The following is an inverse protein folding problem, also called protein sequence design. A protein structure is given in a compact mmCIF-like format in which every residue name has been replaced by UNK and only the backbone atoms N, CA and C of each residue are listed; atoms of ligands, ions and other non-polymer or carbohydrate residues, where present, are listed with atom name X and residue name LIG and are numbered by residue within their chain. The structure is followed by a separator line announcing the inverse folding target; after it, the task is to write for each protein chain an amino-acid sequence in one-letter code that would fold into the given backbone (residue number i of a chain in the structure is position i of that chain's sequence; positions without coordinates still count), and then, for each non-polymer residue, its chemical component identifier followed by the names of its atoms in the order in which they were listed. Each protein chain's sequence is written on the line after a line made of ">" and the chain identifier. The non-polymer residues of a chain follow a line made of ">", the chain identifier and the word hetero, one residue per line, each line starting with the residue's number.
data_IF_730512930801
#
_entry.id   IF_730512930801
#
_cell.length_a   1.000
_cell.length_b   1.000
_cell.length_c   1.000
_cell.angle_alpha   90.00
_cell.angle_beta   90.00
_cell.angle_gamma   90.00
#
_symmetry.space_group_name_H-M   'P 1'
#
loop_
_entity.id
_entity.type
_entity.pdbx_description
1 polymer ?
#
# COMPACT_ATOMS: atom_id res chain seq x y z
N UNK A 1 -10.51 -15.63 -21.59
CA UNK A 1 -10.57 -14.61 -22.04
C UNK A 1 -10.74 -13.36 -21.13
N UNK A 2 -10.12 -11.97 -20.45
CA UNK A 2 -10.07 -11.09 -19.99
C UNK A 2 -10.47 -9.52 -20.79
N UNK A 3 -11.47 -8.89 -20.39
CA UNK A 3 -11.35 -7.52 -20.80
C UNK A 3 -11.14 -6.53 -19.67
N UNK A 4 -10.15 -5.60 -20.21
CA UNK A 4 -9.49 -4.79 -18.97
C UNK A 4 -9.91 -3.57 -19.72
N UNK A 5 -10.21 -2.44 -19.10
CA UNK A 5 -10.76 -0.69 -19.62
C UNK A 5 -9.51 -0.36 -20.91
N UNK A 6 -8.41 -0.50 -21.03
CA UNK A 6 -7.18 -0.10 -21.82
C UNK A 6 -7.12 -1.53 -22.54
N UNK A 7 -7.04 -2.73 -22.39
CA UNK A 7 -6.19 -3.83 -23.33
C UNK A 7 -7.50 -4.97 -23.05
N UNK A 8 -7.00 -5.98 -23.90
CA UNK A 8 -7.54 -7.40 -24.14
C UNK A 8 -6.46 -8.72 -23.26
N UNK A 9 -6.73 -9.65 -22.45
CA UNK A 9 -5.68 -10.53 -22.49
C UNK A 9 -5.96 -12.25 -22.81
N UNK A 10 -5.49 -12.62 -23.75
CA UNK A 10 -5.55 -13.72 -24.12
C UNK A 10 -4.69 -14.53 -23.95
N UNK A 11 -5.00 -16.06 -23.65
CA UNK A 11 -4.20 -17.10 -23.54
C UNK A 11 -3.84 -18.02 -25.17
N UNK A 12 -2.39 -17.88 -25.23
CA UNK A 12 -1.63 -18.09 -26.23
C UNK A 12 -0.69 -19.06 -25.57
N UNK A 13 -0.29 -19.57 -26.89
CA UNK A 13 0.50 -20.95 -26.64
C UNK A 13 1.69 -20.73 -27.32
N UNK A 14 3.19 -20.65 -27.04
CA UNK A 14 4.57 -20.00 -27.50
C UNK A 14 4.43 -21.52 -28.81
N UNK A 15 4.90 -21.04 -30.00
CA UNK A 15 5.19 -21.92 -30.85
C UNK A 15 6.48 -23.11 -30.93
N UNK A 16 7.45 -21.89 -29.94
CA UNK A 16 9.00 -22.85 -29.80
C UNK A 16 8.81 -23.31 -28.81
N UNK A 17 7.93 -23.93 -27.61
CA UNK A 17 7.91 -24.54 -26.65
C UNK A 17 6.72 -25.04 -26.24
N UNK A 18 5.87 -24.77 -26.48
CA UNK A 18 4.19 -25.01 -26.57
C UNK A 18 4.01 -24.42 -25.25
N UNK A 19 4.67 -24.08 -24.36
CA UNK A 19 3.88 -23.73 -23.44
C UNK A 19 3.03 -22.45 -23.60
N UNK A 20 2.16 -22.13 -22.48
CA UNK A 20 0.64 -21.30 -22.47
C UNK A 20 0.84 -20.31 -21.26
N UNK A 21 1.07 -19.09 -22.15
CA UNK A 21 1.28 -17.72 -21.71
C UNK A 21 -0.17 -17.09 -21.64
N UNK A 22 0.50 -15.62 -20.89
CA UNK A 22 -0.76 -14.44 -21.10
C UNK A 22 -0.84 -13.15 -21.82
N UNK A 23 -1.04 -13.25 -22.83
CA UNK A 23 -0.87 -12.06 -23.80
C UNK A 23 -1.35 -11.05 -23.84
N UNK A 24 -1.26 -9.66 -22.93
CA UNK A 24 -2.10 -8.45 -22.72
C UNK A 24 -2.10 -7.84 -24.31
N UNK A 25 -3.10 -7.45 -24.47
CA UNK A 25 -2.87 -6.18 -25.93
C UNK A 25 -3.53 -5.22 -25.75
N UNK A 26 -3.02 -3.96 -25.95
CA UNK A 26 -3.52 -2.39 -26.02
C UNK A 26 -4.92 -2.56 -26.91
N UNK A 27 -5.86 -1.37 -26.69
CA UNK A 27 -7.21 -1.47 -27.46
C UNK A 27 -6.14 -0.63 -28.79
N UNK A 28 -6.38 -1.04 -30.05
CA UNK A 28 -6.59 0.14 -30.93
C UNK A 28 -7.08 1.45 -30.47
N UNK A 29 -5.77 2.59 -30.68
CA UNK A 29 -6.10 4.34 -30.53
C UNK A 29 -6.28 4.86 -28.90
N UNK A 30 -6.20 3.82 -27.93
CA UNK A 30 -6.53 3.69 -26.83
C UNK A 30 -5.75 5.49 -26.44
N UNK A 31 -4.55 5.36 -26.07
CA UNK A 31 -3.97 6.60 -26.30
C UNK A 31 -4.29 7.77 -26.70
N UNK A 32 -4.85 8.09 -28.03
CA UNK A 32 -5.41 8.99 -28.33
C UNK A 32 -6.71 9.32 -27.53
N UNK A 33 -7.42 8.26 -27.45
CA UNK A 33 -8.80 8.23 -26.54
C UNK A 33 -8.85 9.10 -25.07
N UNK A 34 -7.57 8.74 -24.31
CA UNK A 34 -6.73 8.59 -22.62
C UNK A 34 -6.61 9.95 -23.33
N UNK A 35 -5.70 10.74 -24.32
CA UNK A 35 -5.03 12.30 -24.57
C UNK A 35 -6.18 13.08 -24.11
N UNK A 36 -7.47 13.15 -25.10
CA UNK A 36 -8.53 13.90 -25.22
C UNK A 36 -9.31 13.56 -24.00
N UNK A 37 -9.50 12.24 -23.43
CA UNK A 37 -10.37 12.43 -22.02
C UNK A 37 -9.63 13.44 -21.36
N UNK A 38 -8.34 13.11 -20.86
CA UNK A 38 -7.79 13.88 -20.30
C UNK A 38 -7.40 15.41 -20.23
N UNK A 39 -7.25 15.81 -21.76
CA UNK A 39 -7.92 17.62 -21.92
C UNK A 39 -8.98 17.90 -21.08
N UNK A 40 -10.27 16.86 -21.93
CA UNK A 40 -11.63 17.29 -21.38
C UNK A 40 -11.53 17.68 -19.89
N UNK A 41 -11.23 16.20 -19.08
CA UNK A 41 -11.40 16.28 -17.49
C UNK A 41 -10.50 17.62 -17.08
N UNK A 42 -9.38 17.57 -17.55
CA UNK A 42 -7.98 18.55 -17.13
C UNK A 42 -9.20 20.23 -17.23
N UNK A 43 -9.87 20.53 -18.44
CA UNK A 43 -10.18 21.76 -19.14
C UNK A 43 -11.61 21.78 -17.97
N UNK A 44 -12.54 20.96 -17.79
CA UNK A 44 -13.60 20.88 -16.85
C UNK A 44 -13.45 20.54 -15.05
N UNK A 45 -12.32 20.71 -14.78
CA UNK A 45 -11.67 20.74 -13.31
C UNK A 45 -11.55 22.16 -13.38
N UNK A 46 -10.60 22.76 -13.73
CA UNK A 46 -10.44 23.98 -14.30
C UNK A 46 -11.31 25.04 -14.67
N UNK A 47 -12.35 25.01 -14.79
CA UNK A 47 -13.30 25.88 -14.94
C UNK A 47 -14.34 25.40 -14.12
N UNK A 48 -14.51 24.33 -13.75
CA UNK A 48 -15.47 24.31 -11.96
C UNK A 48 -14.84 24.68 -10.71
N UNK A 49 -13.20 24.56 -10.94
CA UNK A 49 -12.75 25.38 -9.85
C UNK A 49 -12.89 27.26 -9.60
N UNK A 50 -12.70 27.47 -10.89
CA UNK A 50 -12.84 29.15 -11.45
C UNK A 50 -14.53 29.44 -10.29
N UNK A 51 -15.17 28.33 -11.08
CA UNK A 51 -16.91 28.74 -11.40
C UNK A 51 -17.38 28.60 -9.94
N UNK A 52 -16.80 27.92 -8.77
CA UNK A 52 -17.26 27.49 -7.50
C UNK A 52 -16.36 27.99 -6.59
N UNK A 53 -14.83 28.48 -6.97
CA UNK A 53 -13.87 29.33 -5.99
C UNK A 53 -13.43 28.04 -5.03
N UNK A 54 -13.57 26.33 -5.63
CA UNK A 54 -12.98 25.34 -4.73
C UNK A 54 -11.93 25.35 -4.30
N UNK A 55 -11.41 25.45 -2.95
CA UNK A 55 -10.23 25.82 -2.04
C UNK A 55 -8.92 24.23 -2.68
N UNK A 56 -10.05 23.39 -3.37
CA UNK A 56 -9.20 22.24 -3.94
C UNK A 56 -8.57 22.18 -5.54
N UNK A 57 -7.54 21.90 -5.36
CA UNK A 57 -6.80 21.45 -6.78
C UNK A 57 -7.07 20.14 -7.43
N UNK A 58 -8.13 20.53 -8.03
CA UNK A 58 -8.91 19.61 -8.91
C UNK A 58 -7.99 19.50 -10.62
N UNK A 59 -7.39 20.51 -10.42
CA UNK A 59 -6.55 20.47 -12.06
C UNK A 59 -5.38 19.86 -11.78
N UNK A 60 -4.94 19.45 -10.52
CA UNK A 60 -4.00 18.77 -9.95
C UNK A 60 -4.01 17.45 -9.71
N UNK A 61 -5.10 17.04 -8.77
CA UNK A 61 -6.14 16.07 -9.09
C UNK A 61 -5.69 15.10 -10.64
N UNK A 62 -6.73 15.92 -11.30
CA UNK A 62 -6.89 15.41 -12.89
C UNK A 62 -5.63 15.41 -13.56
N UNK A 63 -4.30 16.21 -12.97
CA UNK A 63 -2.96 15.84 -13.67
C UNK A 63 -2.77 14.37 -13.35
N UNK A 64 -2.16 14.64 -11.95
CA UNK A 64 -2.04 13.15 -11.09
C UNK A 64 -2.61 12.27 -11.91
N UNK A 65 -4.08 11.96 -11.64
CA UNK A 65 -4.93 10.85 -12.40
C UNK A 65 -4.16 10.70 -14.33
N UNK A 66 -4.02 11.56 -14.49
CA UNK A 66 -3.30 11.56 -16.20
C UNK A 66 -2.37 10.93 -15.86
N UNK A 67 -1.57 11.44 -15.22
CA UNK A 67 0.05 10.67 -15.02
C UNK A 67 -0.38 8.92 -15.31
N UNK A 68 -1.02 8.14 -13.77
CA UNK A 68 -1.53 7.46 -13.71
C UNK A 68 -1.86 6.56 -14.80
N UNK A 69 -2.77 7.09 -15.46
CA UNK A 69 -3.43 6.58 -16.60
C UNK A 69 -2.50 6.36 -17.85
N UNK A 70 -1.35 7.26 -17.80
CA UNK A 70 -0.84 6.84 -18.92
C UNK A 70 0.65 5.96 -18.57
N UNK A 71 0.68 5.55 -17.92
CA UNK A 71 2.14 5.00 -17.18
C UNK A 71 0.95 3.52 -17.03
N UNK A 72 -0.26 3.48 -17.05
CA UNK A 72 -0.32 2.11 -17.34
C UNK A 72 -0.46 1.58 -18.45
N UNK A 73 -0.25 2.33 -19.86
CA UNK A 73 -0.64 2.38 -20.86
C UNK A 73 1.33 1.94 -21.48
N UNK A 74 1.81 1.92 -20.35
CA UNK A 74 3.38 1.35 -20.74
C UNK A 74 3.59 -0.18 -20.74
N UNK A 75 3.33 -0.99 -21.19
CA UNK A 75 3.32 -2.08 -21.01
C UNK A 75 4.91 -2.83 -20.93
N UNK A 76 5.89 -2.05 -21.29
CA UNK A 76 7.27 -2.34 -21.04
C UNK A 76 7.77 -1.95 -19.99
N UNK A 77 7.11 -1.03 -19.35
CA UNK A 77 7.26 -0.71 -18.00
C UNK A 77 6.61 -1.51 -16.53
N UNK A 78 5.51 -1.68 -17.07
CA UNK A 78 4.92 -2.98 -16.60
C UNK A 78 5.37 -4.47 -16.17
N UNK A 79 6.05 -4.45 -17.54
CA UNK A 79 7.45 -6.09 -17.18
C UNK A 79 8.43 -5.41 -16.29
N UNK A 80 8.77 -4.40 -17.00
CA UNK A 80 10.15 -4.31 -15.88
C UNK A 80 9.42 -3.91 -14.09
N UNK A 81 8.57 -4.01 -13.75
CA UNK A 81 7.96 -3.89 -12.44
C UNK A 81 7.77 -5.18 -12.11
N UNK A 82 7.01 -6.09 -12.77
CA UNK A 82 6.66 -7.55 -12.69
C UNK A 82 8.16 -8.24 -12.02
N UNK A 83 9.25 -8.31 -13.17
CA UNK A 83 10.48 -8.39 -12.96
C UNK A 83 11.32 -7.96 -11.37
N UNK A 84 11.13 -6.76 -11.14
CA UNK A 84 11.53 -5.80 -10.16
C UNK A 84 10.44 -6.67 -8.74
N UNK A 85 9.07 -6.90 -8.96
CA UNK A 85 8.68 -7.14 -7.85
C UNK A 85 9.29 -8.50 -7.49
N UNK A 86 9.33 -9.41 -8.50
CA UNK A 86 9.49 -10.89 -8.39
C UNK A 86 10.96 -11.10 -8.27
N UNK A 87 12.05 -10.25 -8.27
CA UNK A 87 13.19 -10.12 -7.34
C UNK A 87 13.55 -9.65 -5.85
N UNK A 88 12.59 -8.89 -5.96
CA UNK A 88 12.13 -8.57 -4.24
C UNK A 88 11.59 -9.32 -3.75
N UNK A 89 10.02 -9.83 -3.99
CA UNK A 89 9.04 -10.65 -2.62
C UNK A 89 9.20 -11.92 -3.33
N UNK A 90 9.55 -12.26 -4.55
CA UNK A 90 9.09 -14.14 -5.14
C UNK A 90 10.29 -15.01 -4.48
N UNK A 91 10.57 -14.49 -3.49
CA UNK A 91 11.27 -15.15 -2.17
C UNK A 91 10.53 -15.48 -0.96
N UNK A 92 9.41 -14.60 -0.34
CA UNK A 92 8.13 -15.27 0.14
C UNK A 92 7.90 -16.16 0.25
N UNK A 93 7.39 -17.04 1.41
CA UNK A 93 6.99 -18.21 0.78
C UNK A 93 5.71 -17.91 0.45
N UNK A 94 4.69 -18.34 -0.63
CA UNK A 94 3.09 -18.56 -0.70
C UNK A 94 2.96 -16.89 -1.72
N UNK A 95 3.93 -16.45 -2.20
CA UNK A 95 4.36 -15.28 -3.12
C UNK A 95 4.37 -16.20 -4.30
N UNK A 96 3.53 -15.89 -5.45
CA UNK A 96 3.86 -15.82 -7.03
C UNK A 96 4.04 -15.15 -7.66
N UNK A 97 4.79 -15.05 -8.76
CA UNK A 97 5.03 -13.62 -9.32
C UNK A 97 5.31 -14.69 -10.54
N UNK A 98 4.20 -14.40 -12.19
CA UNK A 98 4.75 -14.97 -13.60
C UNK A 98 6.14 -14.91 -14.04
N UNK A 99 6.66 -14.99 -14.45
CA UNK A 99 7.39 -14.26 -15.23
C UNK A 99 7.31 -14.11 -16.81
N UNK A 100 7.89 -12.79 -17.10
CA UNK A 100 7.73 -12.26 -18.19
C UNK A 100 8.69 -12.60 -19.22
N UNK A 101 8.66 -12.27 -20.33
CA UNK A 101 8.92 -12.89 -21.73
C UNK A 101 9.01 -11.72 -22.48
N UNK A 102 10.43 -11.17 -22.17
CA UNK A 102 10.43 -9.77 -22.61
C UNK A 102 11.21 -9.79 -24.40
N UNK A 103 11.42 -10.99 -24.65
CA UNK A 103 11.57 -11.11 -25.86
C UNK A 103 10.27 -10.97 -26.94
N UNK A 104 9.04 -10.79 -26.27
CA UNK A 104 7.91 -10.96 -26.84
C UNK A 104 6.94 -9.80 -25.98
N UNK A 105 7.66 -9.13 -25.27
CA UNK A 105 7.13 -7.71 -24.44
C UNK A 105 7.29 -6.17 -25.55
N UNK A 106 6.55 -5.42 -25.71
CA UNK A 106 6.60 -4.32 -26.33
C UNK A 106 5.77 -3.52 -25.37
N UNK A 107 5.49 -2.06 -25.95
CA UNK A 107 4.81 -0.59 -25.14
C UNK A 107 3.38 -1.31 -24.99
N UNK A 108 3.16 -1.85 -26.24
CA UNK A 108 1.40 -2.17 -26.50
C UNK A 108 1.43 -4.00 -26.63
N UNK A 109 2.16 -4.96 -26.12
CA UNK A 109 2.02 -6.38 -25.80
C UNK A 109 2.87 -6.15 -24.78
N UNK A 110 2.40 -7.19 -23.42
CA UNK A 110 2.62 -7.79 -22.28
C UNK A 110 2.52 -9.60 -22.33
N UNK A 111 3.49 -10.12 -22.69
CA UNK A 111 3.93 -11.51 -22.40
C UNK A 111 4.41 -12.25 -21.33
N UNK A 112 3.53 -12.78 -20.56
CA UNK A 112 3.88 -13.29 -19.08
C UNK A 112 3.47 -14.89 -18.91
N UNK A 113 4.28 -15.69 -18.02
CA UNK A 113 3.37 -16.61 -17.59
C UNK A 113 2.04 -16.87 -17.80
N UNK A 114 0.96 -17.59 -17.99
CA UNK A 114 -0.28 -17.72 -17.52
C UNK A 114 -0.41 -18.60 -16.19
N UNK A 115 -1.14 -17.76 -15.48
CA UNK A 115 -0.96 -18.31 -14.13
C UNK A 115 -2.37 -18.82 -13.85
N UNK A 116 -2.57 -20.20 -13.88
CA UNK A 116 -3.70 -21.53 -13.37
C UNK A 116 -4.24 -21.15 -11.45
N UNK A 117 -5.08 -20.41 -11.29
CA UNK A 117 -5.77 -20.54 -10.30
C UNK A 117 -7.83 -19.56 -10.35
N UNK A 118 -7.82 -19.59 -8.51
CA UNK A 118 -9.29 -19.05 -8.26
C UNK A 118 -9.21 -17.51 -8.22
N UNK A 119 -9.65 -16.83 -9.06
CA UNK A 119 -9.88 -15.09 -8.00
C UNK A 119 -10.54 -14.86 -6.70
N UNK A 120 -9.95 -14.28 -5.56
CA UNK A 120 -10.54 -13.55 -4.60
C UNK A 120 -11.80 -13.11 -4.86
N UNK A 121 -13.49 -13.17 -3.90
CA UNK A 121 -12.87 -13.99 -2.67
C UNK A 121 -12.64 -15.04 -2.37
N UNK A 122 -12.01 -16.04 -1.66
CA UNK A 122 -11.39 -17.17 -1.58
C UNK A 122 -12.28 -18.27 -0.85
N UNK A 123 -13.27 -19.12 -1.13
CA UNK A 123 -14.19 -19.54 0.17
C UNK A 123 -13.47 -20.70 0.84
N UNK A 124 -11.87 -21.39 0.17
CA UNK A 124 -11.26 -22.05 1.00
C UNK A 124 -9.97 -21.07 0.84
N UNK A 125 -9.05 -21.55 1.86
CA UNK A 125 -7.72 -20.79 2.26
C UNK A 125 -7.63 -19.61 2.08
N UNK A 126 -9.21 -18.72 1.93
CA UNK A 126 -9.32 -17.42 1.99
C UNK A 126 -7.81 -16.73 3.44
N UNK A 127 -8.42 -17.31 4.43
CA UNK A 127 -7.32 -16.42 6.03
C UNK A 127 -5.99 -16.68 5.72
N UNK A 128 -5.72 -17.56 5.03
CA UNK A 128 -3.81 -17.37 4.46
C UNK A 128 -3.80 -16.78 3.13
N UNK A 129 -4.52 -16.81 2.37
CA UNK A 129 -3.97 -15.89 1.14
C UNK A 129 -4.28 -14.40 1.82
N UNK A 130 -5.00 -13.81 2.62
CA UNK A 130 -4.89 -12.60 3.21
C UNK A 130 -3.55 -12.31 4.19
N UNK A 131 -3.48 -13.44 4.86
CA UNK A 131 -2.46 -13.25 5.91
C UNK A 131 -0.91 -13.25 4.91
N UNK A 132 -0.85 -13.98 3.68
CA UNK A 132 0.11 -13.29 2.91
C UNK A 132 -0.09 -12.30 1.93
N UNK A 133 -1.17 -12.08 1.29
CA UNK A 133 -1.15 -10.85 0.71
C UNK A 133 -0.75 -8.91 2.04
N UNK A 134 -1.24 -9.69 3.09
CA UNK A 134 -0.92 -8.49 4.02
C UNK A 134 0.55 -8.42 4.46
N UNK A 135 1.16 -9.43 4.36
CA UNK A 135 2.37 -9.69 5.14
C UNK A 135 3.36 -9.36 3.75
N UNK A 136 3.34 -9.31 2.71
CA UNK A 136 4.00 -9.12 1.40
C UNK A 136 3.72 -7.54 1.34
N UNK A 137 2.35 -6.74 1.27
CA UNK A 137 2.47 -5.38 1.38
C UNK A 137 2.67 -4.88 2.75
N UNK A 138 3.09 -5.26 3.73
CA UNK A 138 3.57 -4.58 4.69
C UNK A 138 4.98 -4.36 4.81
N UNK A 139 5.67 -5.94 4.18
CA UNK A 139 7.14 -5.72 3.70
C UNK A 139 7.64 -5.02 2.26
N UNK A 140 6.10 -4.90 1.50
CA UNK A 140 6.41 -3.81 0.41
C UNK A 140 6.92 -2.52 1.05
N UNK A 141 5.86 -1.63 1.38
CA UNK A 141 5.75 -0.31 2.62
C UNK A 141 7.33 -0.30 3.34
N UNK A 142 7.31 -1.35 4.32
CA UNK A 142 8.33 -1.03 5.44
C UNK A 142 9.46 -1.21 5.01
N UNK A 143 9.91 -2.38 4.23
CA UNK A 143 11.31 -2.52 4.22
C UNK A 143 11.78 -2.38 2.72
N UNK A 144 11.03 -2.16 1.63
CA UNK A 144 11.93 -2.17 0.17
C UNK A 144 10.84 -0.47 -0.13
N UNK A 145 10.03 -0.28 0.13
CA UNK A 145 9.33 1.31 -0.32
C UNK A 145 8.68 0.52 -1.77
N UNK A 146 9.14 -0.47 -2.45
CA UNK A 146 8.11 -0.92 -3.76
C UNK A 146 7.18 -1.39 -3.84
N UNK A 147 5.70 -0.88 -3.56
CA UNK A 147 4.92 -1.47 -3.42
C UNK A 147 3.70 -1.45 -4.84
N UNK A 148 2.83 -2.11 -4.95
CA UNK A 148 1.37 -2.60 -5.42
C UNK A 148 0.80 -1.56 -4.98
N UNK A 149 0.22 -0.67 -6.01
CA UNK A 149 -1.09 0.60 -5.80
C UNK A 149 -2.26 0.23 -5.79
N UNK A 150 -2.11 -0.68 -6.09
CA UNK A 150 -3.86 -1.24 -7.11
C UNK A 150 -3.75 -3.07 -6.64
N UNK A 151 -3.79 -3.27 -5.54
CA UNK A 151 -4.21 -5.01 -5.28
C UNK A 151 -5.32 -5.61 -4.76
N UNK A 152 -6.16 -5.04 -5.80
CA UNK A 152 -7.36 -5.39 -5.87
C UNK A 152 -7.92 -6.89 -6.33
N UNK A 153 -8.83 -7.90 -5.60
CA UNK A 153 -8.95 -9.12 -5.99
C UNK A 153 -9.46 -9.80 -7.54
N UNK A 154 -9.51 -8.50 -8.53
CA UNK A 154 -8.73 -8.86 -9.95
C UNK A 154 -7.63 -9.17 -10.34
N UNK A 155 -6.66 -8.72 -9.81
CA UNK A 155 -4.99 -8.81 -10.05
C UNK A 155 -4.57 -9.88 -8.95
N UNK A 156 -5.83 -10.84 -8.14
CA UNK A 156 -4.51 -11.55 -7.27
C UNK A 156 -5.13 -12.95 -7.39
N UNK A 157 -4.58 -14.31 -7.50
CA UNK A 157 -5.02 -15.23 -7.84
C UNK A 157 -4.37 -16.64 -6.47
N UNK A 158 -5.52 -17.14 -6.12
CA UNK A 158 -5.03 -18.18 -5.69
C UNK A 158 -4.31 -19.56 -6.41
N UNK A 159 -3.58 -20.25 -6.39
CA UNK A 159 -2.97 -21.00 -7.32
C UNK A 159 -3.28 -22.28 -7.21
N UNK A 160 -2.77 -23.26 -7.48
CA UNK A 160 -3.40 -24.92 -7.44
C UNK A 160 -2.31 -25.24 -5.92
N UNK A 161 -1.79 -24.62 -5.93
CA UNK A 161 -0.11 -24.90 -5.05
C UNK A 161 -0.29 -23.94 -3.58
N UNK A 162 -1.72 -23.31 -3.86
CA UNK A 162 -1.81 -22.60 -2.25
C UNK A 162 -1.11 -21.08 -2.60
N UNK A 163 -0.38 -20.86 -3.40
CA UNK A 163 -0.27 -19.07 -3.28
C UNK A 163 -0.52 -18.36 -3.71
N UNK A 164 -0.34 -17.08 -3.50
CA UNK A 164 -0.77 -15.90 -3.55
C UNK A 164 -0.07 -15.59 -4.57
N UNK A 165 -0.77 -15.16 -5.83
CA UNK A 165 -0.20 -14.96 -7.50
C UNK A 165 -0.53 -13.15 -7.29
N UNK A 166 0.58 -12.57 -7.65
CA UNK A 166 0.03 -11.06 -8.68
C UNK A 166 0.20 -10.99 -10.17
N UNK A 167 -0.70 -10.55 -10.97
CA UNK A 167 -0.88 -10.79 -12.15
C UNK A 167 -0.75 -9.22 -12.70
N UNK A 168 -1.35 -8.24 -12.29
CA UNK A 168 -1.02 -6.58 -13.09
C UNK A 168 0.27 -6.13 -12.06
N UNK A 169 0.85 -5.10 -12.93
CA UNK A 169 1.93 -4.50 -12.27
C UNK A 169 1.80 -3.22 -13.19
N UNK A 170 0.72 -2.98 -13.40
CA UNK A 170 0.96 -1.51 -13.87
C UNK A 170 1.12 -0.07 -13.04
N UNK A 171 0.30 -0.63 -12.15
CA UNK A 171 0.14 0.61 -11.30
C UNK A 171 1.43 -0.06 -9.86
N UNK A 172 2.16 0.35 -10.13
CA UNK A 172 3.37 0.12 -9.15
C UNK A 172 4.11 2.06 -8.82
N UNK A 173 4.02 1.82 -7.29
CA UNK A 173 4.90 3.57 -6.45
C UNK A 173 5.91 2.95 -5.43
N UNK A 174 6.75 4.06 -5.02
CA UNK A 174 7.64 3.64 -4.36
C UNK A 174 7.90 4.92 -3.96
N UNK A 175 8.32 4.64 -2.04
CA UNK A 175 8.21 5.40 -1.14
C UNK A 175 9.66 5.84 -0.76
N UNK A 176 10.04 7.07 -0.15
CA UNK A 176 11.84 6.94 0.01
C UNK A 176 11.95 6.29 1.28
N UNK A 177 12.99 5.83 1.73
CA UNK A 177 13.69 5.66 3.08
C UNK A 177 13.23 6.84 4.66
N UNK A 178 13.40 7.77 3.88
CA UNK A 178 12.79 8.91 4.75
C UNK A 178 11.26 8.90 5.35
N UNK A 179 10.91 8.86 4.19
CA UNK A 179 9.52 8.66 4.34
C UNK A 179 8.85 7.35 5.15
N UNK A 180 9.55 6.09 4.31
CA UNK A 180 9.25 4.53 5.25
C UNK A 180 9.02 4.70 6.86
N UNK A 181 10.44 5.54 7.01
CA UNK A 181 10.74 5.65 8.30
C UNK A 181 10.27 6.54 9.10
N UNK A 182 9.74 7.54 8.89
CA UNK A 182 8.25 8.46 9.18
C UNK A 182 6.71 7.50 9.43
N UNK A 183 6.58 6.71 8.50
CA UNK A 183 5.48 5.79 8.55
C UNK A 183 5.54 5.33 9.54
N UNK A 184 6.35 4.50 9.98
CA UNK A 184 6.55 3.41 10.70
C UNK A 184 6.40 4.44 12.15
N UNK A 185 7.79 5.47 12.46
CA UNK A 185 7.18 6.29 13.15
C UNK A 185 5.71 6.66 13.60
N UNK A 186 5.06 7.06 12.74
CA UNK A 186 3.56 7.38 12.91
C UNK A 186 2.26 6.51 13.33
N UNK A 187 2.97 4.95 13.01
CA UNK A 187 2.02 3.62 13.33
C UNK A 187 2.74 3.41 14.71
N UNK A 188 3.60 3.14 15.09
CA UNK A 188 4.23 3.71 16.60
C UNK A 188 3.79 4.45 17.47
N UNK A 189 3.63 5.76 16.79
CA UNK A 189 3.05 6.79 17.76
C UNK A 189 1.28 6.21 17.97
N UNK A 190 0.67 6.31 17.35
CA UNK A 190 -0.88 5.39 16.75
C UNK A 190 -0.84 4.52 17.94
N UNK A 191 -0.04 3.17 17.69
CA UNK A 191 -0.11 1.99 18.77
C UNK A 191 0.14 2.42 20.24
N UNK A 192 0.79 2.94 20.79
CA UNK A 192 1.29 3.60 21.88
C UNK A 192 0.39 4.83 22.72
N UNK A 193 -0.16 5.18 21.50
CA UNK A 193 -1.29 6.16 21.61
C UNK A 193 -0.14 7.82 22.00
N UNK A 194 0.71 7.97 21.91
CA UNK A 194 1.78 9.33 21.92
C UNK A 194 1.49 10.05 20.72
N UNK A 195 0.59 10.59 20.22
CA UNK A 195 -0.17 11.54 19.10
C UNK A 195 0.89 12.98 19.03
N UNK A 196 1.65 12.96 19.73
CA UNK A 196 2.98 14.00 19.54
C UNK A 196 4.29 13.39 18.40
N UNK A 197 3.92 12.37 18.70
CA UNK A 197 5.00 11.31 17.91
C UNK A 197 4.48 10.71 16.41
N UNK A 198 3.13 10.88 16.38
CA UNK A 198 2.56 10.97 15.24
C UNK A 198 2.42 12.11 14.46
N UNK A 199 1.94 13.39 14.95
CA UNK A 199 2.16 14.32 14.51
C UNK A 199 3.72 14.75 13.75
N UNK A 200 4.70 14.50 14.51
CA UNK A 200 6.16 14.90 14.29
C UNK A 200 6.61 13.94 13.33
N UNK A 201 5.95 13.05 13.20
CA UNK A 201 6.21 12.03 11.73
C UNK A 201 5.50 12.67 10.54
N UNK A 202 4.43 12.86 10.93
CA UNK A 202 3.18 13.40 9.98
C UNK A 202 3.75 15.02 9.43
N UNK A 203 4.31 15.31 9.84
CA UNK A 203 4.83 16.44 9.59
C UNK A 203 6.09 16.48 8.87
N UNK A 204 7.05 15.23 9.21
CA UNK A 204 8.35 14.51 8.61
C UNK A 204 8.05 14.48 7.02
N UNK A 205 6.58 13.49 6.91
CA UNK A 205 5.86 13.79 5.58
C UNK A 205 5.40 14.71 4.90
N UNK A 206 5.57 15.77 5.45
CA UNK A 206 5.32 16.82 4.79
C UNK A 206 3.51 17.59 4.59
N UNK A 207 2.86 16.64 5.67
CA UNK A 207 0.93 16.88 5.97
C UNK A 207 1.14 17.97 6.14
N UNK A 208 1.88 18.52 7.01
CA UNK A 208 1.56 19.71 7.44
C UNK A 208 2.83 20.90 6.91
N UNK A 209 2.32 22.37 6.75
CA UNK A 209 3.17 23.09 6.63
C UNK A 209 4.45 23.42 7.83
N UNK A 210 5.67 23.48 7.11
CA UNK A 210 6.94 23.66 8.49
C UNK A 210 6.08 24.98 9.81
N UNK A 211 5.61 25.65 9.57
CA UNK A 211 4.78 26.69 10.23
C UNK A 211 3.74 26.11 11.40
N UNK A 212 3.31 24.99 11.43
CA UNK A 212 2.19 24.59 11.78
C UNK A 212 2.22 23.99 12.91
N UNK A 213 1.87 24.56 14.03
CA UNK A 213 1.99 24.64 15.54
C UNK A 213 1.82 22.96 15.38
N UNK A 214 2.26 22.17 16.31
CA UNK A 214 2.17 20.94 16.76
C UNK A 214 1.45 20.56 17.62
N UNK A 215 1.13 20.95 18.77
CA UNK A 215 0.06 21.00 20.05
C UNK A 215 -1.13 21.96 19.75
N UNK A 216 -1.69 22.34 18.82
CA UNK A 216 -2.74 22.52 17.63
C UNK A 216 -3.08 20.98 16.85
N UNK A 217 -2.31 20.81 16.28
CA UNK A 217 -2.51 19.26 15.60
C UNK A 217 -2.66 18.21 16.72
N UNK A 218 -2.08 17.73 17.76
CA UNK A 218 -2.15 17.11 18.54
C UNK A 218 -3.34 17.23 18.95
N UNK A 219 -3.96 18.50 19.60
CA UNK A 219 -5.82 18.73 19.86
C UNK A 219 -6.63 18.20 19.25
N UNK A 220 -6.40 18.67 18.24
CA UNK A 220 -7.30 18.67 16.56
C UNK A 220 -7.26 16.95 16.60
N UNK A 221 -6.28 16.45 16.93
CA UNK A 221 -6.30 14.78 16.22
C UNK A 221 -6.78 14.37 17.47
N UNK A 222 -6.45 14.50 19.17
CA UNK A 222 -7.28 14.43 19.73
C UNK A 222 -8.54 13.75 20.00
N UNK A 223 -9.31 15.22 19.59
CA UNK A 223 -10.48 15.31 19.99
C UNK A 223 -11.23 14.43 18.45
N UNK A 224 -10.60 14.39 17.17
CA UNK A 224 -11.27 13.46 16.43
C UNK A 224 -11.60 11.72 17.01
N UNK A 225 -10.14 11.81 17.23
CA UNK A 225 -9.81 10.49 17.87
C UNK A 225 -11.04 10.02 19.34
N UNK A 226 -11.19 10.78 19.83
CA UNK A 226 -12.08 10.35 21.41
C UNK A 226 -13.53 10.80 20.72
N UNK A 227 -13.97 11.30 19.67
CA UNK A 227 -15.23 11.08 19.11
C UNK A 227 -15.13 10.04 18.81
N UNK A 228 -14.70 9.41 18.22
CA UNK A 228 -14.78 7.65 17.48
C UNK A 228 -14.33 6.55 17.87
N UNK A 229 -14.03 6.98 19.37
CA UNK A 229 -13.91 5.54 20.35
C UNK A 229 -14.38 5.73 21.73
N UNK A 230 -14.59 4.62 22.00
CA UNK A 230 -15.37 4.40 23.60
C UNK A 230 -13.25 4.47 24.14
N UNK A 231 -13.44 4.89 25.17
CA UNK A 231 -12.09 5.68 25.49
C UNK A 231 -11.17 4.75 25.65
N UNK A 232 -10.91 3.18 24.99
CA UNK A 232 -9.82 2.45 25.39
C UNK A 232 -9.02 1.75 24.02
N UNK A 233 -9.38 1.98 23.01
CA UNK A 233 -8.71 1.69 21.69
C UNK A 233 -8.49 1.70 20.05
N UNK A 234 -7.32 2.73 20.14
CA UNK A 234 -6.89 3.47 18.40
C UNK A 234 -6.43 2.44 17.88
N UNK A 235 -5.90 1.34 18.60
CA UNK A 235 -5.52 0.42 17.49
C UNK A 235 -6.70 -1.17 17.28
N UNK A 236 -7.98 -0.42 17.86
CA UNK A 236 -9.16 -0.98 17.16
C UNK A 236 -9.75 -0.90 16.43
N UNK A 237 -9.67 0.74 15.80
CA UNK A 237 -10.14 1.14 14.87
C UNK A 237 -9.41 0.80 13.26
N UNK A 238 -10.58 0.52 12.67
CA UNK A 238 -10.96 -0.24 10.95
C UNK A 238 -9.58 1.33 10.31
N UNK A 239 -8.95 0.98 9.51
CA UNK A 239 -7.90 1.85 9.00
C UNK A 239 -8.52 3.02 7.93
N UNK A 240 -10.03 2.35 7.80
CA UNK A 240 -11.00 3.18 6.76
C UNK A 240 -11.28 4.11 7.74
N UNK A 241 -11.76 4.19 8.93
CA UNK A 241 -11.84 4.77 10.07
C UNK A 241 -11.01 5.59 10.45
N UNK A 242 -10.10 5.46 10.69
CA UNK A 242 -8.64 6.11 10.36
C UNK A 242 -8.85 7.56 9.37
N UNK A 243 -8.47 6.82 8.78
CA UNK A 243 -8.41 7.66 7.50
C UNK A 243 -9.59 8.93 7.27
N UNK A 244 -11.11 8.19 7.27
CA UNK A 244 -11.88 9.30 7.69
C UNK A 244 -11.75 10.39 8.80
N UNK A 245 -11.21 9.76 9.91
CA UNK A 245 -10.92 10.81 10.84
C UNK A 245 -10.11 11.84 10.53
N UNK A 246 -9.36 11.30 9.94
CA UNK A 246 -7.88 12.30 9.62
C UNK A 246 -8.40 13.27 8.05
N UNK A 247 -9.28 13.09 7.51
CA UNK A 247 -10.05 13.69 6.41
C UNK A 247 -11.07 14.37 7.17
N UNK A 248 -11.32 14.41 8.15
CA UNK A 248 -12.60 15.38 8.71
C UNK A 248 -11.78 16.63 9.56
N UNK A 249 -10.51 16.19 9.66
CA UNK A 249 -9.61 17.23 10.28
C UNK A 249 -9.37 18.28 9.25
N UNK A 250 -9.35 17.94 8.28
CA UNK A 250 -8.46 18.61 7.29
C UNK A 250 -9.33 19.83 6.65
N UNK A 251 -10.45 19.53 6.89
CA UNK A 251 -11.29 21.19 7.04
C UNK A 251 -11.05 21.99 8.32
N UNK A 252 -10.01 21.33 9.36
CA UNK A 252 -9.82 22.60 10.11
C UNK A 252 -8.25 22.99 9.86
N UNK A 253 -7.50 21.93 9.90
CA UNK A 253 -6.09 22.61 9.27
C UNK A 253 -5.79 22.22 8.20
N UNK A 254 -4.89 23.06 8.00
CA UNK A 254 -4.01 23.25 5.93
C UNK A 254 -3.54 21.60 6.09
N UNK A 255 -4.29 20.68 5.80
CA UNK A 255 -3.54 19.62 5.35
C UNK A 255 -3.30 19.42 4.07
N UNK A 256 -2.23 19.27 3.52
CA UNK A 256 -1.67 18.70 2.88
C UNK A 256 -1.21 17.03 2.33
N UNK A 257 -1.96 16.39 1.60
CA UNK A 257 -1.74 14.74 0.96
C UNK A 257 -0.27 14.65 0.22
N UNK A 258 0.21 14.02 0.58
CA UNK A 258 1.69 13.73 -0.69
C UNK A 258 0.94 12.63 -1.60
N UNK A 259 0.82 12.99 -2.67
CA UNK A 259 0.42 12.15 -3.81
C UNK A 259 0.71 10.30 -3.67
N UNK A 260 1.82 10.49 -2.65
CA UNK A 260 1.93 8.31 -2.38
C UNK A 260 1.62 8.18 -1.55
N UNK A 261 1.18 8.99 -0.46
CA UNK A 261 0.22 8.91 0.37
C UNK A 261 -1.32 8.31 -0.16
N UNK A 262 -1.84 8.85 -1.25
CA UNK A 262 -2.95 8.50 -1.92
C UNK A 262 -3.18 7.16 -2.05
N UNK A 263 -1.91 6.94 -2.52
CA UNK A 263 -1.85 5.23 -3.37
C UNK A 263 -1.68 4.39 -2.12
N UNK A 264 -0.91 4.79 -0.76
CA UNK A 264 -0.91 4.01 0.28
C UNK A 264 -2.40 3.73 1.15
N UNK A 265 -3.30 4.87 0.95
CA UNK A 265 -4.37 4.85 1.73
C UNK A 265 -4.99 3.62 0.37
N UNK A 266 -5.36 3.52 -0.86
CA UNK A 266 -6.08 3.02 -1.39
C UNK A 266 -5.63 1.53 -1.42
N UNK A 267 -3.70 1.12 -1.13
CA UNK A 267 -3.57 -0.05 -1.13
C UNK A 267 -4.25 -0.60 0.00
N UNK A 268 -4.46 0.13 1.83
CA UNK A 268 -4.18 -0.31 2.94
C UNK A 268 -5.94 -0.61 2.88
N UNK A 269 -6.24 0.20 2.27
CA UNK A 269 -8.14 -0.01 2.07
C UNK A 269 -8.62 -1.01 1.62
N UNK A 270 -8.15 -1.23 0.47
CA UNK A 270 -8.71 -2.46 -0.33
C UNK A 270 -8.33 -3.47 0.37
N UNK A 271 -6.85 -3.98 0.92
CA UNK A 271 -6.31 -5.04 1.54
C UNK A 271 -7.17 -5.07 2.92
N UNK A 272 -7.84 -4.23 4.03
CA UNK A 272 -8.41 -4.08 4.79
C UNK A 272 -9.72 -4.75 4.25
N UNK A 273 -10.49 -4.43 3.34
CA UNK A 273 -11.90 -4.54 2.76
C UNK A 273 -11.31 -6.34 2.76
N UNK A 274 -10.52 -6.68 1.83
CA UNK A 274 -10.57 -7.93 1.72
C UNK A 274 -10.45 -8.72 2.82
N UNK A 275 -9.70 -8.38 4.00
CA UNK A 275 -9.25 -8.97 4.90
C UNK A 275 -10.71 -9.11 6.09
N UNK A 276 -11.55 -7.80 5.89
CA UNK A 276 -12.68 -8.02 6.57
C UNK A 276 -13.75 -8.47 5.81
N UNK A 277 -13.65 -8.95 4.82
CA UNK A 277 -14.78 -10.40 4.13
C UNK A 277 -13.95 -11.70 4.49
N UNK A 278 -12.70 -12.22 5.67
CA UNK A 278 -12.66 -13.29 5.68
C UNK A 278 -12.62 -13.06 7.06
N UNK A 279 -12.33 -12.30 7.82
CA UNK A 279 -12.31 -11.81 9.43
C UNK A 279 -12.97 -10.86 9.75
N UNK A 280 -14.38 -10.30 10.48
CA UNK A 280 -14.94 -9.26 10.78
C UNK A 280 -14.26 -8.55 11.73
N UNK A 281 -13.29 -9.68 12.32
CA UNK A 281 -12.26 -8.69 13.50
C UNK A 281 -11.22 -8.65 13.08
N UNK A 282 -10.73 -8.53 11.79
CA UNK A 282 -9.57 -8.14 11.32
C UNK A 282 -9.13 -6.59 11.93
N UNK A 283 -8.19 -6.48 11.80
CA UNK A 283 -7.13 -5.10 12.01
C UNK A 283 -5.95 -4.53 11.72
N UNK A 284 -5.74 -4.24 10.61
CA UNK A 284 -4.66 -4.11 9.37
C UNK A 284 -3.51 -3.51 10.70
N UNK A 285 -3.66 -2.34 11.20
CA UNK A 285 -2.28 -1.59 12.17
C UNK A 285 -2.18 -2.55 12.97
N UNK A 286 -2.81 -3.10 13.59
CA UNK A 286 -2.53 -4.32 14.70
C UNK A 286 -1.71 -5.71 13.74
N UNK A 287 -2.33 -6.20 12.81
CA UNK A 287 -1.35 -7.21 12.10
C UNK A 287 -0.17 -6.83 11.44
N UNK A 288 -0.06 -5.22 10.77
CA UNK A 288 1.18 -4.79 10.64
C UNK A 288 2.34 -4.52 11.74
N UNK A 289 1.64 -4.36 12.85
CA UNK A 289 2.39 -4.17 14.55
C UNK A 289 4.23 -5.67 14.21
N UNK A 290 3.64 -6.75 14.01
CA UNK A 290 5.09 -7.51 14.79
C UNK A 290 5.62 -7.31 13.30
N UNK A 291 5.43 -7.27 12.11
CA UNK A 291 6.70 -6.90 11.67
C UNK A 291 7.23 -5.34 11.54
N UNK A 292 6.38 -4.60 12.09
CA UNK A 292 7.58 -2.87 12.49
C UNK A 292 8.53 -3.15 13.41
N UNK A 293 7.97 -3.92 14.80
CA UNK A 293 8.61 -4.31 15.13
C UNK A 293 10.05 -5.54 15.19
N UNK A 294 9.94 -6.17 14.03
CA UNK A 294 10.99 -6.65 13.87
C UNK A 294 11.69 -5.73 12.96
N UNK A 295 11.29 -4.68 12.23
CA UNK A 295 12.30 -4.43 11.40
C UNK A 295 12.54 -3.44 12.37
N UNK A 296 12.40 -2.57 13.12
CA UNK A 296 12.60 -1.98 14.44
C UNK A 296 13.94 -2.49 15.08
N UNK A 297 14.07 -3.91 15.72
CA UNK A 297 15.13 -4.64 16.10
C UNK A 297 15.74 -5.11 15.34
N UNK A 298 16.04 -5.43 13.88
CA UNK A 298 17.01 -5.59 13.25
C UNK A 298 17.36 -5.12 12.10
N UNK A 299 17.14 -3.81 12.15
CA UNK A 299 17.63 -2.56 11.02
C UNK A 299 18.62 -1.58 11.72
N UNK A 300 20.22 -1.39 11.12
CA UNK A 300 21.27 -0.95 11.64
C UNK A 300 20.78 0.71 10.76
N UNK A 301 19.61 1.39 10.90
CA UNK A 301 19.36 2.81 10.42
C UNK A 301 19.07 3.45 11.47
N UNK A 302 20.02 4.49 11.41
CA UNK A 302 19.73 5.49 12.65
C UNK A 302 18.63 5.83 12.81
N UNK A 303 17.83 6.11 12.19
CA UNK A 303 16.49 7.01 11.96
C UNK A 303 15.62 5.77 12.94
N UNK A 304 15.59 4.60 12.54
CA UNK A 304 14.67 3.49 13.30
C UNK A 304 15.98 3.37 14.66
N UNK A 305 16.68 3.23 15.11
CA UNK A 305 16.97 3.51 16.16
C UNK A 305 16.39 4.44 17.20
N UNK A 306 16.36 5.18 16.52
CA UNK A 306 15.77 6.75 17.14
C UNK A 306 14.70 6.37 18.05
N UNK A 307 14.23 5.75 16.75
CA UNK A 307 12.26 5.12 17.12
C UNK A 307 12.22 4.10 17.89
N UNK A 308 13.07 3.47 17.84
CA UNK A 308 13.18 2.46 19.13
C UNK A 308 13.27 3.02 20.36
N UNK A 309 14.42 3.60 20.47
CA UNK A 309 14.60 4.67 21.84
C UNK A 309 13.74 5.33 22.36
N UNK A 310 12.53 6.20 21.06
CA UNK A 310 12.00 6.82 21.67
C UNK A 310 10.69 5.89 22.41
N UNK A 311 10.73 4.83 21.84
CA UNK A 311 9.14 3.81 22.40
C UNK A 311 9.79 2.89 23.65
N UNK A 312 10.77 2.89 23.95
CA UNK A 312 11.68 1.99 25.40
C UNK A 312 12.12 2.45 26.17
N UNK A 313 12.44 3.80 25.90
CA UNK A 313 13.11 4.55 27.29
C UNK A 313 12.65 5.64 27.51
N UNK A 314 12.38 5.81 28.96
CA UNK A 314 11.68 6.97 29.42
C UNK A 314 12.38 8.21 29.40
N UNK A 315 10.99 9.78 29.88
CA UNK A 315 11.82 10.97 29.90
C UNK A 315 13.09 10.84 30.73
N UNK A 316 14.07 9.76 31.65
CA UNK A 316 14.88 9.91 32.47
C UNK A 316 15.99 9.24 31.91
N UNK A 317 15.70 8.78 30.76
CA UNK A 317 17.23 8.06 30.18
C UNK A 317 17.09 6.58 30.11
N UNK A 318 16.10 5.70 31.05
CA UNK A 318 15.61 4.67 31.55
C UNK A 318 15.13 3.79 30.70
N UNK A 319 15.36 2.20 30.51
CA UNK A 319 15.24 1.07 29.56
C UNK A 319 13.68 0.83 30.18
N UNK A 320 12.85 0.85 29.38
CA UNK A 320 11.60 0.11 29.92
C UNK A 320 11.46 -1.08 29.57
N UNK A 321 12.45 -2.28 30.91
CA UNK A 321 12.60 -3.59 30.30
C UNK A 321 10.96 -4.50 29.60
N UNK A 322 10.39 -4.14 30.32
CA UNK A 322 8.67 -4.57 30.07
C UNK A 322 8.37 -3.91 28.48
N UNK A 323 8.49 -3.26 27.98
CA UNK A 323 8.14 -2.90 26.85
C UNK A 323 9.41 -3.16 25.88
N UNK A 324 10.23 -3.47 26.09
CA UNK A 324 11.27 -4.24 25.09
C UNK A 324 11.03 -5.54 25.03
N UNK A 325 10.98 -6.42 26.12
CA UNK A 325 10.12 -7.74 26.32
C UNK A 325 9.02 -7.84 25.81
N UNK A 326 8.27 -6.80 25.55
CA UNK A 326 6.88 -7.03 24.86
C UNK A 326 7.07 -7.12 22.73
N UNK A 327 8.25 -6.38 22.61
CA UNK A 327 8.48 -5.85 21.63
C UNK A 327 9.12 -6.93 20.95
N UNK A 328 9.93 -7.63 21.76
CA UNK A 328 10.92 -8.99 21.25
C UNK A 328 10.03 -9.97 21.11
N UNK A 329 8.66 -10.09 22.08
CA UNK A 329 7.88 -11.27 22.20
C UNK A 329 7.19 -11.02 20.58
N UNK A 330 6.75 -9.69 20.29
CA UNK A 330 5.80 -9.52 19.32
C UNK A 330 6.85 -9.83 18.07
N UNK A 331 7.94 -9.33 17.46
CA UNK A 331 8.68 -9.35 16.86
C UNK A 331 9.02 -10.77 16.29
N UNK A 332 8.84 -12.00 17.51
CA UNK A 332 8.95 -13.43 17.34
C UNK A 332 8.00 -14.18 16.98
N UNK A 333 6.70 -13.30 17.41
CA UNK A 333 5.61 -13.94 16.72
C UNK A 333 5.61 -13.33 15.18
N UNK A 334 6.14 -12.44 14.28
CA UNK A 334 6.28 -12.35 13.05
C UNK A 334 6.90 -13.54 12.56
N UNK A 335 8.22 -14.21 13.09
CA UNK A 335 8.63 -15.03 12.66
C UNK A 335 7.53 -16.53 12.55
N UNK A 336 7.25 -16.36 14.08
CA UNK A 336 6.45 -18.13 13.92
C UNK A 336 5.24 -17.82 12.95
N UNK A 337 4.43 -16.59 12.64
CA UNK A 337 3.44 -16.10 11.25
C UNK A 337 4.51 -16.47 10.20
N UNK A 338 5.52 -16.59 10.04
CA UNK A 338 6.09 -16.72 8.92
C UNK A 338 6.66 -17.73 8.73
N UNK A 339 6.99 -18.82 9.68
CA UNK A 339 7.32 -20.28 10.03
C UNK A 339 6.05 -21.11 10.09
N UNK A 340 5.20 -20.83 10.90
CA UNK A 340 3.70 -21.45 10.90
C UNK A 340 3.09 -21.78 9.64
N UNK A 341 4.03 -21.02 8.64
CA UNK A 341 2.82 -21.52 6.86
C UNK A 341 4.09 -22.68 6.23
N UNK A 342 5.13 -22.68 7.26
CA UNK A 342 5.89 -23.92 6.94
C UNK A 342 5.59 -25.06 6.98
N UNK A 343 4.69 -25.33 7.80
CA UNK A 343 3.41 -26.67 7.63
C UNK A 343 2.34 -26.31 6.83
#
# INVERSE_FOLDING_TARGET
>A
MASASIGQVYKAKLKENNKTYAVKIQRPDILSTVKIDMFIIRKVAGYLRKRFKLRSDLVGIADEFGCQLFDELNYTQEALNAIKFKQLYGRIKGIYVPDVRLEHTSQRVLTMEFVEGVKGPWSTGGERMLTIGLQCSVLQLLESGFFHADPHRGNLLQTPSGDLAYLDFGMMSSVSAKDRYALIGAVLGLVNKDLSLVVFNLKKLNFFPPETDVDVVVEALSSALANSTTKDQVSSLNFTQLNQNVMSISFLLPIRLPPFYTLIIRTLTILEGLALYVDPSFRLIRGAYPFIAKQLLSSDAPELGKLLQAVIVNKEGRIRWMKLEQFISIASNADAAIDGMRL
#
